data_IF_612233849966
#
_entry.id   IF_612233849966
#
_cell.length_a   1.000
_cell.length_b   1.000
_cell.length_c   1.000
_cell.angle_alpha   90.00
_cell.angle_beta   90.00
_cell.angle_gamma   90.00
#
_symmetry.space_group_name_H-M   'P 1'
#
loop_
_entity.id
_entity.type
_entity.pdbx_description
1 polymer ?
#
# COMPACT_ATOMS: atom_id res chain seq x y z
N UNK A 1 -37.11 -27.35 -36.32
CA UNK A 1 -35.87 -27.31 -36.53
C UNK A 1 -35.92 -28.06 -37.89
N UNK A 2 -35.69 -29.75 -38.08
CA UNK A 2 -35.54 -30.21 -38.50
C UNK A 2 -36.61 -30.36 -39.77
N UNK A 3 -37.69 -29.86 -40.02
CA UNK A 3 -38.54 -30.01 -40.85
C UNK A 3 -38.58 -28.83 -41.65
N UNK A 4 -37.75 -27.81 -41.46
CA UNK A 4 -37.40 -26.44 -41.62
C UNK A 4 -36.29 -26.06 -42.34
N UNK A 5 -35.28 -27.41 -42.31
CA UNK A 5 -34.30 -27.27 -42.41
C UNK A 5 -33.41 -28.12 -43.44
N UNK A 6 -34.03 -29.42 -43.33
CA UNK A 6 -33.52 -30.74 -43.29
C UNK A 6 -34.00 -30.63 -45.34
N UNK A 7 -33.03 -31.10 -46.17
CA UNK A 7 -33.65 -31.10 -47.48
C UNK A 7 -34.00 -32.98 -47.53
N UNK A 8 -35.23 -33.10 -48.10
CA UNK A 8 -35.89 -34.45 -48.41
C UNK A 8 -35.00 -35.30 -49.00
N UNK A 9 -34.42 -34.68 -50.67
CA UNK A 9 -33.05 -35.57 -51.47
C UNK A 9 -31.97 -35.68 -50.71
N UNK A 10 -31.90 -34.97 -49.44
CA UNK A 10 -29.94 -35.58 -49.00
C UNK A 10 -29.89 -35.49 -47.77
N UNK A 11 -30.37 -37.02 -47.29
CA UNK A 11 -30.04 -37.51 -46.36
C UNK A 11 -28.95 -37.18 -44.89
N UNK A 12 -27.98 -36.88 -45.49
CA UNK A 12 -27.34 -36.18 -44.45
C UNK A 12 -27.44 -34.67 -44.53
N UNK A 13 -28.42 -34.27 -45.03
CA UNK A 13 -28.94 -32.83 -44.49
C UNK A 13 -29.64 -32.90 -42.76
N UNK A 14 -29.96 -34.38 -42.41
CA UNK A 14 -30.54 -34.51 -41.29
C UNK A 14 -29.54 -35.36 -40.40
N UNK A 15 -28.27 -35.41 -40.25
CA UNK A 15 -27.22 -35.95 -39.78
C UNK A 15 -26.88 -34.84 -38.72
N UNK A 16 -27.03 -35.70 -36.93
CA UNK A 16 -26.60 -34.65 -36.39
C UNK A 16 -25.34 -34.14 -36.48
N UNK A 17 -25.62 -32.66 -37.18
CA UNK A 17 -24.13 -31.76 -37.26
C UNK A 17 -23.40 -31.48 -35.92
N UNK A 18 -23.74 -31.50 -34.55
CA UNK A 18 -23.26 -31.76 -33.21
C UNK A 18 -22.15 -32.69 -33.32
N UNK A 19 -21.98 -33.59 -34.16
CA UNK A 19 -20.55 -34.59 -33.31
C UNK A 19 -19.47 -34.33 -34.58
N UNK A 20 -19.75 -33.26 -35.19
CA UNK A 20 -18.43 -32.28 -36.09
C UNK A 20 -18.01 -31.82 -34.68
N UNK A 21 -18.46 -31.37 -33.46
CA UNK A 21 -18.08 -30.77 -32.75
C UNK A 21 -18.35 -29.40 -32.92
N UNK A 22 -18.23 -28.10 -31.54
CA UNK A 22 -18.52 -27.03 -31.78
C UNK A 22 -16.74 -26.13 -31.98
N UNK A 23 -16.75 -26.08 -32.96
CA UNK A 23 -15.83 -25.43 -33.35
C UNK A 23 -15.40 -24.00 -32.39
N UNK A 24 -14.69 -24.50 -31.80
CA UNK A 24 -14.49 -23.09 -31.32
C UNK A 24 -13.74 -21.86 -32.18
N UNK A 25 -14.63 -20.79 -32.26
CA UNK A 25 -14.00 -19.71 -33.42
C UNK A 25 -12.70 -18.95 -33.18
N UNK A 26 -12.50 -18.72 -31.79
CA UNK A 26 -11.11 -18.46 -31.02
C UNK A 26 -10.49 -20.09 -30.63
N UNK A 27 -9.33 -19.78 -32.37
CA UNK A 27 -8.24 -20.55 -31.78
C UNK A 27 -7.40 -20.38 -30.69
N UNK A 28 -6.17 -20.99 -30.50
CA UNK A 28 -5.20 -20.56 -29.39
C UNK A 28 -4.94 -19.72 -29.24
N UNK A 29 -3.85 -19.32 -31.04
CA UNK A 29 -3.21 -18.33 -31.54
C UNK A 29 -3.92 -17.19 -30.77
N UNK A 30 -5.15 -16.80 -31.19
CA UNK A 30 -5.74 -15.52 -30.90
C UNK A 30 -5.99 -15.78 -29.29
N UNK A 31 -6.60 -16.83 -28.30
CA UNK A 31 -6.50 -16.77 -26.93
C UNK A 31 -5.03 -15.96 -26.74
N UNK A 32 -4.16 -16.74 -26.76
CA UNK A 32 -2.43 -16.28 -26.56
C UNK A 32 -2.42 -14.37 -27.08
N UNK A 33 -2.74 -14.65 -28.22
CA UNK A 33 -2.74 -13.24 -28.38
C UNK A 33 -3.74 -12.14 -27.55
N UNK A 34 -4.89 -12.08 -27.33
CA UNK A 34 -5.76 -11.81 -26.45
C UNK A 34 -5.33 -11.30 -24.77
N UNK A 35 -4.55 -13.14 -24.39
CA UNK A 35 -3.87 -12.59 -23.46
C UNK A 35 -2.61 -11.31 -22.97
N UNK A 36 -1.92 -11.33 -24.27
CA UNK A 36 -0.79 -10.43 -24.48
C UNK A 36 -1.21 -9.11 -24.79
N UNK A 37 -2.33 -8.47 -25.53
CA UNK A 37 -2.94 -7.19 -26.07
C UNK A 37 -3.52 -6.63 -24.29
N UNK A 38 -4.33 -7.73 -23.68
CA UNK A 38 -4.75 -7.00 -22.45
C UNK A 38 -3.69 -6.79 -21.70
N UNK A 39 -2.43 -7.31 -21.21
CA UNK A 39 -1.65 -6.83 -20.49
C UNK A 39 -0.94 -5.40 -20.95
N UNK A 40 -0.95 -5.25 -22.10
CA UNK A 40 -0.36 -4.07 -23.12
C UNK A 40 -0.95 -2.88 -22.66
N UNK A 41 -0.26 -1.73 -22.68
CA UNK A 41 -1.42 -0.50 -22.88
C UNK A 41 -1.60 -0.11 -24.18
N UNK A 42 -3.14 0.37 -24.71
CA UNK A 42 -3.56 0.40 -25.48
C UNK A 42 -2.11 1.54 -26.67
N UNK A 43 -1.62 2.15 -26.02
CA UNK A 43 -0.50 3.19 -26.76
C UNK A 43 0.61 2.68 -27.63
N UNK A 44 1.27 1.57 -26.96
CA UNK A 44 2.07 0.84 -27.95
C UNK A 44 1.46 0.16 -28.54
N UNK A 45 0.27 0.12 -29.28
CA UNK A 45 -0.58 -0.63 -30.36
C UNK A 45 -0.67 1.08 -31.17
N UNK A 46 -1.12 2.09 -30.59
CA UNK A 46 -1.06 3.49 -31.72
C UNK A 46 -2.15 3.85 -31.09
N UNK A 47 -2.78 3.48 -30.42
CA UNK A 47 -4.56 4.18 -30.00
C UNK A 47 -4.16 5.54 -28.86
N UNK A 48 -4.89 6.18 -28.90
CA UNK A 48 -4.94 7.42 -28.08
C UNK A 48 -5.82 6.97 -26.83
N UNK A 49 -6.76 5.75 -26.78
CA UNK A 49 -6.99 5.98 -25.55
C UNK A 49 -6.62 5.27 -24.38
N UNK A 50 -6.74 5.25 -23.32
CA UNK A 50 -5.51 4.45 -21.94
C UNK A 50 -6.21 3.49 -21.37
N UNK A 51 -7.09 2.51 -22.28
CA UNK A 51 -7.44 1.37 -21.48
C UNK A 51 -8.21 0.52 -22.45
N UNK A 52 -8.11 -1.10 -22.45
CA UNK A 52 -8.89 -1.38 -23.49
C UNK A 52 -10.50 -1.71 -22.56
N UNK A 53 -11.69 -1.86 -23.76
CA UNK A 53 -12.85 -1.96 -23.35
C UNK A 53 -12.88 -3.58 -24.44
N UNK A 54 -14.16 -4.04 -24.01
CA UNK A 54 -13.82 -5.33 -24.03
C UNK A 54 -14.80 -5.10 -26.40
N UNK A 55 -14.68 -4.16 -26.15
CA UNK A 55 -15.00 -4.02 -27.58
C UNK A 55 -13.60 -3.29 -28.15
N UNK A 56 -13.51 -2.47 -27.62
CA UNK A 56 -12.11 -2.45 -28.56
C UNK A 56 -10.91 -3.35 -28.25
N UNK A 57 -10.70 -4.66 -27.79
CA UNK A 57 -10.06 -5.53 -27.59
C UNK A 57 -10.97 -6.34 -29.04
N UNK A 58 -11.94 -6.57 -28.87
CA UNK A 58 -12.73 -7.85 -30.14
C UNK A 58 -12.53 -6.66 -31.32
N UNK A 59 -12.26 -5.75 -31.56
CA UNK A 59 -12.06 -4.92 -33.01
C UNK A 59 -10.78 -5.16 -33.32
N UNK A 60 -10.17 -4.56 -32.11
CA UNK A 60 -8.51 -4.74 -32.61
C UNK A 60 -8.09 -6.52 -32.93
N UNK A 61 -8.30 -6.99 -32.07
CA UNK A 61 -7.90 -8.96 -32.70
C UNK A 61 -8.61 -9.14 -33.67
N UNK A 62 -9.92 -8.77 -33.98
CA UNK A 62 -10.70 -9.11 -35.60
C UNK A 62 -9.68 -8.66 -36.66
N UNK A 63 -9.24 -7.32 -36.45
CA UNK A 63 -7.77 -6.28 -37.30
C UNK A 63 -7.08 -8.10 -37.02
N UNK A 64 -6.23 -8.12 -36.16
CA UNK A 64 -4.89 -8.56 -36.43
C UNK A 64 -4.90 -10.27 -36.69
N UNK A 65 -6.07 -10.94 -36.84
CA UNK A 65 -6.46 -12.49 -36.69
C UNK A 65 -7.32 -12.89 -37.74
N UNK A 66 -8.32 -11.97 -38.20
CA UNK A 66 -9.11 -12.16 -39.12
C UNK A 66 -10.73 -12.79 -38.39
N UNK A 67 -10.51 -13.13 -37.03
CA UNK A 67 -11.40 -13.99 -36.14
C UNK A 67 -12.51 -12.70 -35.65
N UNK A 68 -13.71 -12.94 -36.06
CA UNK A 68 -14.40 -11.66 -35.44
C UNK A 68 -15.44 -12.74 -34.43
N UNK A 69 -15.07 -11.98 -33.14
CA UNK A 69 -16.05 -12.45 -31.69
C UNK A 69 -16.62 -10.96 -31.32
N UNK A 70 -17.73 -11.45 -30.74
CA UNK A 70 -18.48 -10.27 -30.21
C UNK A 70 -17.71 -10.04 -28.79
N UNK A 71 -17.98 -8.49 -28.17
CA UNK A 71 -17.25 -8.44 -26.33
C UNK A 71 -18.04 -8.97 -25.78
N UNK A 72 -18.97 -9.95 -25.88
CA UNK A 72 -19.67 -11.10 -25.11
C UNK A 72 -18.44 -12.68 -24.93
N UNK A 73 -18.13 -12.93 -26.09
CA UNK A 73 -17.29 -13.76 -26.11
C UNK A 73 -15.83 -13.76 -25.63
N UNK A 74 -15.10 -12.69 -26.34
CA UNK A 74 -13.81 -11.88 -25.42
C UNK A 74 -14.12 -11.89 -24.11
N UNK A 75 -15.08 -11.46 -23.41
CA UNK A 75 -14.97 -11.43 -22.08
C UNK A 75 -15.43 -12.89 -21.11
N UNK A 76 -15.95 -13.65 -22.04
CA UNK A 76 -16.01 -15.45 -21.58
C UNK A 76 -14.76 -15.82 -21.75
N UNK A 77 -14.10 -15.57 -22.66
CA UNK A 77 -12.80 -16.37 -22.78
C UNK A 77 -11.79 -15.71 -21.98
N UNK A 78 -11.72 -14.17 -21.47
CA UNK A 78 -10.48 -13.50 -20.25
C UNK A 78 -11.33 -14.51 -18.72
N UNK A 79 -13.21 -14.12 -18.59
CA UNK A 79 -13.16 -14.91 -17.19
C UNK A 79 -12.83 -16.42 -16.96
N UNK A 80 -13.09 -17.54 -17.81
CA UNK A 80 -12.51 -18.74 -17.95
C UNK A 80 -10.87 -18.60 -17.95
N UNK A 81 -10.24 -17.79 -18.29
CA UNK A 81 -8.58 -17.37 -17.84
C UNK A 81 -8.35 -16.59 -16.57
N UNK A 82 -9.01 -16.40 -15.57
CA UNK A 82 -9.16 -16.24 -14.79
C UNK A 82 -9.24 -14.35 -15.03
N UNK A 83 -9.30 -13.50 -15.18
CA UNK A 83 -9.15 -12.45 -15.52
C UNK A 83 -10.80 -11.55 -15.20
N UNK A 84 -10.31 -10.66 -14.20
CA UNK A 84 -11.98 -9.69 -13.77
C UNK A 84 -11.79 -8.26 -13.93
N UNK A 85 -12.85 -7.92 -14.48
CA UNK A 85 -12.60 -6.35 -14.23
C UNK A 85 -12.95 -5.60 -13.03
N UNK A 86 -11.47 -5.30 -12.95
CA UNK A 86 -10.88 -4.43 -11.47
C UNK A 86 -10.57 -2.96 -11.67
N UNK A 87 -10.69 -2.26 -10.61
CA UNK A 87 -9.71 -0.93 -10.12
C UNK A 87 -8.84 -1.13 -10.59
N UNK A 88 -8.09 -0.20 -11.86
CA UNK A 88 -6.53 0.19 -11.53
C UNK A 88 -6.00 0.86 -10.65
N UNK A 89 -5.07 0.38 -10.21
CA UNK A 89 -4.12 1.39 -9.22
C UNK A 89 -3.44 2.07 -9.30
N UNK A 90 -2.61 2.93 -9.27
CA UNK A 90 -1.81 4.20 -9.32
C UNK A 90 -0.66 3.29 -8.58
N UNK A 91 0.13 3.14 -9.57
CA UNK A 91 1.76 2.86 -9.10
C UNK A 91 2.61 3.63 -9.68
N UNK A 92 3.95 3.57 -8.99
CA UNK A 92 4.96 4.28 -9.41
C UNK A 92 6.14 3.26 -9.36
N UNK A 93 5.74 2.41 -9.52
CA UNK A 93 6.82 0.93 -9.39
C UNK A 93 7.96 0.58 -10.16
N UNK A 94 7.22 1.81 -11.52
CA UNK A 94 7.63 1.64 -12.51
C UNK A 94 9.11 2.53 -12.99
N UNK A 95 9.08 3.86 -11.78
CA UNK A 95 9.89 5.09 -10.93
C UNK A 95 11.16 4.40 -10.13
N UNK A 96 10.84 3.00 -9.79
CA UNK A 96 11.18 2.49 -8.63
C UNK A 96 12.85 2.22 -9.32
N UNK A 97 13.98 2.76 -8.27
CA UNK A 97 15.39 1.97 -9.07
C UNK A 97 15.34 0.93 -8.18
N UNK A 98 15.85 -0.10 -8.63
CA UNK A 98 15.80 -1.73 -8.55
C UNK A 98 17.43 -2.04 -7.74
N UNK A 99 18.46 -0.91 -7.80
CA UNK A 99 19.93 -1.41 -7.37
C UNK A 99 19.64 -0.36 -6.18
N UNK A 100 18.99 0.61 -5.86
CA UNK A 100 18.84 1.31 -4.65
C UNK A 100 18.08 0.87 -3.69
N UNK A 101 16.98 0.48 -4.03
CA UNK A 101 16.33 -0.72 -3.49
C UNK A 101 16.71 -1.68 -2.94
N UNK A 102 17.85 -2.20 -3.59
CA UNK A 102 18.48 -3.57 -3.22
C UNK A 102 19.57 -3.24 -2.18
N UNK A 103 20.54 -2.36 -2.20
CA UNK A 103 21.61 -1.64 -1.78
C UNK A 103 20.40 -1.35 0.17
N UNK A 104 19.56 -0.78 -0.29
CA UNK A 104 18.94 -0.14 1.36
C UNK A 104 18.20 -1.27 1.66
N UNK A 105 17.85 -2.27 0.92
CA UNK A 105 17.47 -3.21 1.86
C UNK A 105 18.73 -3.86 2.45
N UNK A 106 19.99 -4.66 1.97
CA UNK A 106 20.77 -5.01 2.58
C UNK A 106 21.27 -4.36 4.13
N UNK A 107 21.04 -3.11 3.78
CA UNK A 107 21.83 -2.15 4.83
C UNK A 107 20.51 -2.22 6.08
N UNK A 108 19.15 -2.32 5.68
CA UNK A 108 18.25 -2.11 6.55
C UNK A 108 18.08 -3.02 7.08
N UNK A 109 18.53 -4.52 6.71
CA UNK A 109 18.61 -5.78 7.28
C UNK A 109 19.21 -5.86 8.31
N UNK A 110 20.99 -5.80 7.82
CA UNK A 110 21.72 -5.47 9.04
C UNK A 110 21.53 -4.48 10.04
N UNK A 111 20.76 -3.54 9.92
CA UNK A 111 20.47 -2.77 11.26
C UNK A 111 19.43 -3.43 11.88
N UNK A 112 18.61 -3.97 11.43
CA UNK A 112 17.41 -4.52 12.11
C UNK A 112 17.71 -6.34 12.83
N UNK A 113 19.09 -6.48 12.02
CA UNK A 113 19.97 -7.44 13.20
C UNK A 113 20.24 -7.48 14.03
N UNK A 114 21.32 -6.21 13.89
CA UNK A 114 21.97 -5.88 14.96
C UNK A 114 20.78 -5.09 16.27
N UNK A 115 20.21 -4.58 15.59
CA UNK A 115 18.86 -4.16 16.84
C UNK A 115 18.08 -5.09 17.26
N UNK A 116 17.70 -6.10 17.26
CA UNK A 116 17.52 -7.54 17.38
C UNK A 116 18.73 -8.30 18.69
N UNK A 117 19.98 -8.67 17.93
CA UNK A 117 20.88 -9.10 19.06
C UNK A 117 21.48 -7.93 20.08
N UNK A 118 21.65 -6.79 19.77
CA UNK A 118 21.75 -5.78 21.43
C UNK A 118 20.82 -4.18 21.14
N UNK A 119 19.88 -4.34 21.29
CA UNK A 119 18.50 -3.02 21.01
C UNK A 119 18.95 -2.56 22.23
N UNK A 120 20.24 -2.23 23.18
CA UNK A 120 21.07 -1.51 24.12
C UNK A 120 21.61 -0.54 23.50
N UNK A 121 22.49 -0.88 22.35
CA UNK A 121 23.29 -0.43 21.54
C UNK A 121 22.84 0.73 20.41
N UNK A 122 22.30 -0.50 19.69
CA UNK A 122 20.96 -0.10 18.63
C UNK A 122 19.69 -0.30 18.30
N UNK A 123 18.89 0.66 17.89
CA UNK A 123 17.46 0.63 17.63
C UNK A 123 17.38 0.97 16.50
N UNK A 124 16.41 0.60 15.64
CA UNK A 124 15.89 0.81 14.20
C UNK A 124 14.38 1.03 14.58
N UNK A 125 13.95 2.43 14.39
CA UNK A 125 12.90 3.05 14.33
C UNK A 125 12.21 3.36 12.87
N UNK A 126 10.91 2.96 12.67
CA UNK A 126 10.24 3.74 11.24
C UNK A 126 9.45 4.63 11.94
N UNK A 127 9.31 5.61 11.04
CA UNK A 127 8.99 6.96 11.44
C UNK A 127 8.03 7.61 9.97
N UNK A 128 6.93 8.24 10.24
CA UNK A 128 5.96 8.77 9.40
C UNK A 128 5.03 9.70 10.40
N UNK A 129 4.78 10.46 9.41
CA UNK A 129 3.29 11.32 9.58
C UNK A 129 1.63 10.69 9.48
N UNK A 130 0.59 10.75 9.84
CA UNK A 130 -0.36 10.55 9.34
C UNK A 130 -1.58 11.75 9.77
N UNK A 131 -2.36 11.81 8.86
CA UNK A 131 -3.35 12.78 9.73
C UNK A 131 -4.72 11.86 9.30
N UNK A 132 -5.53 12.32 10.30
CA UNK A 132 -6.95 11.80 10.74
C UNK A 132 -7.55 12.48 10.53
N UNK A 133 -9.09 12.60 9.57
CA UNK A 133 -10.31 13.81 9.11
C UNK A 133 -11.16 13.54 10.39
N UNK A 134 -12.20 14.19 10.97
CA UNK A 134 -12.77 14.45 11.09
C UNK A 134 -14.23 13.61 10.38
N UNK A 135 -13.77 13.34 9.00
CA UNK A 135 -14.78 13.10 7.80
C UNK A 135 -15.15 11.29 8.08
N UNK A 136 -15.94 10.81 8.17
CA UNK A 136 -16.33 9.75 8.09
C UNK A 136 -15.11 8.74 6.55
N UNK A 137 -14.79 7.69 7.53
CA UNK A 137 -13.93 6.61 6.62
C UNK A 137 -14.68 5.96 6.07
N UNK A 138 -14.88 5.66 5.17
CA UNK A 138 -15.86 4.85 3.90
C UNK A 138 -14.61 3.23 4.07
N UNK A 139 -15.36 2.36 4.68
CA UNK A 139 -14.77 0.88 4.32
C UNK A 139 -15.81 -0.34 3.64
N UNK A 140 -15.69 -0.87 3.03
CA UNK A 140 -16.38 -2.35 2.95
C UNK A 140 -16.80 -2.85 3.97
N UNK A 141 -18.62 -2.81 4.10
CA UNK A 141 -19.28 -3.87 5.23
C UNK A 141 -20.27 -4.55 4.26
N UNK A 142 -21.03 -5.18 5.59
CA UNK A 142 -21.78 -6.28 4.43
C UNK A 142 -23.50 -5.43 4.44
N UNK A 143 -23.83 -5.70 3.31
CA UNK A 143 -25.13 -4.95 2.93
C UNK A 143 -25.77 -6.05 1.73
N UNK A 144 -26.78 -5.79 1.51
CA UNK A 144 -27.98 -6.82 0.54
C UNK A 144 -27.35 -6.66 -0.56
N UNK A 145 -27.65 -7.78 -1.72
CA UNK A 145 -27.21 -7.80 -3.04
C UNK A 145 -28.15 -7.08 -3.75
N UNK A 146 -27.53 -5.97 -4.23
CA UNK A 146 -27.99 -4.69 -4.86
C UNK A 146 -28.84 -3.71 -4.52
N UNK A 147 -28.50 -3.59 -3.23
CA UNK A 147 -28.60 -2.13 -2.40
C UNK A 147 -27.43 -1.70 -1.90
N UNK A 148 -27.00 -0.54 -2.42
CA UNK A 148 -25.67 0.44 -1.43
C UNK A 148 -26.14 0.81 -0.40
N UNK A 149 -24.93 0.53 0.52
CA UNK A 149 -25.42 0.47 1.74
C UNK A 149 -25.31 1.83 2.41
N UNK A 150 -25.98 2.84 2.79
CA UNK A 150 -25.87 3.82 3.25
C UNK A 150 -24.80 4.36 4.71
N UNK A 151 -24.10 4.75 4.93
CA UNK A 151 -22.95 5.46 5.92
C UNK A 151 -23.61 6.83 6.40
N UNK A 152 -23.56 7.26 7.79
CA UNK A 152 -23.99 8.94 7.60
C UNK A 152 -22.54 9.42 7.19
N UNK A 153 -22.77 10.69 6.94
CA UNK A 153 -22.10 11.58 5.99
C UNK A 153 -21.42 12.93 7.25
N UNK A 154 -20.54 13.01 7.55
CA UNK A 154 -19.93 14.09 8.39
C UNK A 154 -19.32 14.78 7.72
N UNK A 155 -20.19 16.30 7.27
CA UNK A 155 -19.41 18.13 6.65
C UNK A 155 -18.44 18.26 8.22
N UNK A 156 -18.36 18.28 8.76
CA UNK A 156 -17.81 19.19 10.28
C UNK A 156 -15.75 18.87 9.63
N UNK A 157 -14.78 19.87 9.41
CA UNK A 157 -14.33 20.04 9.25
C UNK A 157 -13.17 19.45 10.64
N UNK A 158 -12.18 19.43 10.97
CA UNK A 158 -10.92 19.15 12.06
C UNK A 158 -10.21 18.12 11.13
N UNK A 159 -9.17 18.10 11.61
CA UNK A 159 -8.01 17.27 11.62
C UNK A 159 -7.03 17.35 12.48
N UNK A 160 -6.75 15.86 13.15
CA UNK A 160 -5.42 15.45 14.17
C UNK A 160 -4.13 14.93 13.31
N UNK A 161 -3.38 15.64 13.50
CA UNK A 161 -1.95 15.03 12.69
C UNK A 161 -1.50 14.69 13.70
N UNK A 162 -0.76 13.53 13.33
CA UNK A 162 0.11 12.44 14.11
C UNK A 162 1.70 12.37 13.47
N UNK A 163 2.86 12.40 14.31
CA UNK A 163 4.30 12.17 13.98
C UNK A 163 4.56 11.13 14.64
N UNK A 164 5.04 9.90 14.28
CA UNK A 164 5.59 9.13 15.29
C UNK A 164 6.40 8.18 15.06
N UNK A 165 7.07 7.25 15.70
CA UNK A 165 7.71 6.32 15.59
C UNK A 165 7.48 4.69 15.71
N UNK A 166 7.90 3.34 15.22
CA UNK A 166 7.61 2.25 15.70
C UNK A 166 9.06 1.31 15.57
N UNK A 167 9.52 0.87 16.86
CA UNK A 167 10.34 0.40 17.11
C UNK A 167 10.47 -1.10 16.60
N UNK A 168 11.58 -1.31 15.96
CA UNK A 168 11.54 -2.64 15.16
C UNK A 168 11.26 -4.19 15.63
N UNK A 169 12.16 -4.21 17.09
CA UNK A 169 12.41 -5.28 17.64
C UNK A 169 10.89 -5.67 18.43
N UNK A 170 10.81 -4.88 19.02
CA UNK A 170 9.49 -4.65 20.35
C UNK A 170 8.02 -4.26 19.91
N UNK A 171 8.06 -3.65 18.60
CA UNK A 171 7.35 -3.28 18.23
C UNK A 171 6.55 -1.98 19.09
N UNK A 172 7.38 -1.36 19.90
CA UNK A 172 6.37 -0.30 20.94
C UNK A 172 6.39 1.19 19.89
N UNK A 173 5.32 1.90 20.14
CA UNK A 173 4.87 2.82 19.63
C UNK A 173 4.99 4.38 20.23
N UNK A 174 5.82 5.15 19.95
CA UNK A 174 5.83 6.44 20.75
C UNK A 174 5.00 7.79 19.41
N UNK A 175 4.20 8.23 19.70
CA UNK A 175 3.74 9.17 18.41
C UNK A 175 3.02 10.01 19.30
N UNK A 176 3.07 11.46 18.69
CA UNK A 176 2.89 13.11 18.67
C UNK A 176 2.06 13.50 18.30
N UNK A 177 1.27 14.23 19.13
CA UNK A 177 0.23 15.17 18.11
C UNK A 177 0.66 16.14 17.95
N UNK A 178 0.76 16.75 16.56
CA UNK A 178 1.25 17.70 15.87
C UNK A 178 0.24 18.72 15.40
N UNK A 179 0.64 20.09 15.47
CA UNK A 179 -0.23 21.17 14.69
C UNK A 179 0.25 21.05 13.12
N UNK A 180 1.20 21.14 13.00
CA UNK A 180 1.82 20.89 10.97
C UNK A 180 2.69 20.30 11.18
N UNK A 181 3.08 19.27 10.12
CA UNK A 181 4.48 18.67 9.88
C UNK A 181 5.07 19.61 8.48
N UNK A 182 6.05 19.89 9.60
CA UNK A 182 7.32 20.82 9.37
C UNK A 182 8.67 20.42 9.47
N UNK A 183 9.35 20.92 9.21
CA UNK A 183 10.76 20.67 9.93
C UNK A 183 11.16 21.14 11.01
N UNK A 184 10.74 22.23 11.74
CA UNK A 184 11.04 22.62 13.18
C UNK A 184 10.19 21.54 14.05
N UNK A 185 8.81 21.39 13.56
CA UNK A 185 7.98 20.53 14.06
C UNK A 185 8.85 19.30 14.25
N UNK A 186 9.62 18.44 12.97
CA UNK A 186 9.69 17.48 13.01
C UNK A 186 11.25 17.20 14.56
N UNK A 187 12.05 18.31 14.05
CA UNK A 187 13.27 18.60 14.63
C UNK A 187 12.73 18.21 16.75
N UNK A 188 11.49 19.31 16.71
CA UNK A 188 10.95 19.27 18.55
C UNK A 188 10.76 17.63 18.82
N UNK A 189 10.09 17.10 18.05
CA UNK A 189 9.33 15.66 17.92
C UNK A 189 10.19 14.52 18.66
N UNK A 190 11.84 14.90 17.55
CA UNK A 190 12.95 13.75 17.79
C UNK A 190 13.63 14.27 18.94
N UNK A 191 14.02 16.24 19.63
CA UNK A 191 14.17 16.33 20.88
C UNK A 191 13.24 15.21 21.71
N UNK A 192 12.28 15.46 21.95
CA UNK A 192 11.01 14.68 22.66
C UNK A 192 11.40 13.19 22.62
N UNK A 193 11.82 12.79 21.39
CA UNK A 193 11.99 11.58 21.31
C UNK A 193 13.34 10.62 22.00
N UNK A 194 14.38 11.52 21.37
CA UNK A 194 15.21 10.86 22.19
C UNK A 194 15.85 11.11 24.00
N UNK A 195 14.64 11.93 24.07
CA UNK A 195 14.92 11.80 25.59
C UNK A 195 13.81 10.93 26.29
N UNK A 196 13.10 9.91 25.54
CA UNK A 196 12.52 9.18 25.39
C UNK A 196 13.05 8.17 25.67
N UNK A 197 14.54 7.95 24.35
CA UNK A 197 15.05 6.83 24.69
C UNK A 197 16.39 7.09 25.53
N UNK A 198 16.62 8.01 25.95
CA UNK A 198 17.48 7.90 26.70
C UNK A 198 17.16 8.09 28.47
N UNK A 199 15.72 8.13 28.65
CA UNK A 199 15.50 7.75 29.77
C UNK A 199 15.30 6.09 29.48
N UNK A 200 14.73 5.26 29.08
CA UNK A 200 15.43 4.00 28.95
C UNK A 200 15.94 3.04 29.18
N UNK A 201 17.35 4.10 28.61
CA UNK A 201 18.54 3.63 28.58
C UNK A 201 19.36 4.04 29.57
N UNK A 202 18.32 5.29 30.80
CA UNK A 202 19.15 5.46 32.13
C UNK A 202 18.65 3.97 33.06
N UNK A 203 17.07 3.88 32.49
CA UNK A 203 16.25 2.74 33.75
C UNK A 203 17.49 1.01 33.44
N UNK A 204 18.28 1.10 32.40
CA UNK A 204 18.81 -0.21 31.92
C UNK A 204 20.51 0.12 32.69
N UNK A 205 20.72 0.97 33.37
CA UNK A 205 21.62 1.62 34.49
C UNK A 205 22.64 2.17 33.30
N UNK A 206 22.40 2.99 32.83
CA UNK A 206 22.94 3.73 31.94
C UNK A 206 23.47 5.52 32.67
N UNK A 207 24.52 6.40 32.67
CA UNK A 207 24.66 7.31 33.37
C UNK A 207 24.15 8.63 32.15
N UNK A 208 23.46 9.34 32.75
CA UNK A 208 22.67 10.68 32.18
C UNK A 208 24.10 10.91 31.26
N UNK A 209 25.50 11.42 31.86
CA UNK A 209 26.29 11.97 30.75
C UNK A 209 27.31 11.32 30.13
N UNK A 210 26.90 10.09 30.25
CA UNK A 210 27.23 9.53 29.30
C UNK A 210 26.84 9.17 27.57
N UNK A 211 25.44 9.67 27.94
CA UNK A 211 24.26 9.27 26.55
C UNK A 211 24.68 9.52 25.22
N UNK A 212 25.13 10.68 25.15
CA UNK A 212 25.88 11.25 24.05
C UNK A 212 26.48 10.85 23.47
N UNK A 213 27.82 9.93 24.72
CA UNK A 213 28.63 8.90 23.68
C UNK A 213 28.71 7.87 23.49
N UNK A 214 27.77 7.45 24.70
CA UNK A 214 27.77 5.79 24.91
C UNK A 214 26.34 4.96 25.00
N UNK A 215 25.61 5.52 24.60
CA UNK A 215 24.19 5.88 24.92
C UNK A 215 23.80 4.83 23.26
N UNK A 216 22.78 4.06 24.00
CA UNK A 216 21.74 4.04 22.61
C UNK A 216 21.78 4.95 21.01
N UNK A 217 22.24 4.11 20.17
CA UNK A 217 22.38 4.58 18.79
C UNK A 217 20.95 4.46 18.17
N UNK A 218 20.30 5.27 17.94
CA UNK A 218 19.24 5.21 17.16
C UNK A 218 19.12 5.55 15.61
N UNK A 219 18.39 4.62 14.86
CA UNK A 219 18.06 4.69 12.90
C UNK A 219 16.80 4.80 13.20
N UNK A 220 16.58 5.81 12.33
CA UNK A 220 15.34 6.10 12.32
C UNK A 220 14.90 6.34 10.78
N UNK A 221 13.76 5.58 10.07
CA UNK A 221 13.87 5.10 8.92
C UNK A 221 12.43 5.93 8.34
N UNK A 222 12.77 6.69 7.44
CA UNK A 222 11.50 7.79 6.86
C UNK A 222 12.07 7.98 5.36
N UNK A 223 11.04 8.54 5.18
CA UNK A 223 10.60 9.07 4.06
C UNK A 223 11.29 10.35 3.59
N UNK A 224 11.33 11.01 2.22
CA UNK A 224 11.95 11.65 1.60
C UNK A 224 11.47 13.29 1.26
N UNK A 225 10.50 13.20 2.36
CA UNK A 225 10.22 14.69 2.84
C UNK A 225 10.84 15.68 2.69
N UNK A 226 10.48 16.70 1.84
CA UNK A 226 11.80 17.80 1.71
C UNK A 226 12.10 18.64 2.94
N UNK A 227 10.97 18.97 4.05
CA UNK A 227 11.32 19.63 5.35
C UNK A 227 12.14 18.53 6.11
N UNK A 228 12.18 16.96 5.88
CA UNK A 228 13.06 16.30 6.74
C UNK A 228 14.40 16.36 5.87
N UNK A 229 14.68 16.85 5.03
CA UNK A 229 16.40 17.28 3.90
C UNK A 229 16.45 18.53 4.33
N UNK A 230 15.90 19.54 5.02
CA UNK A 230 16.12 21.12 5.06
C UNK A 230 17.87 20.94 5.79
N UNK A 231 18.41 21.63 5.44
CA UNK A 231 19.92 21.75 5.95
C UNK A 231 20.20 22.44 7.31
N UNK A 232 19.35 23.14 7.31
CA UNK A 232 19.13 23.79 8.70
C UNK A 232 18.92 23.06 9.57
N UNK A 233 17.79 22.13 9.50
CA UNK A 233 17.31 20.94 10.38
C UNK A 233 18.43 19.59 10.25
N UNK A 234 19.14 19.56 9.44
CA UNK A 234 20.01 18.23 9.29
C UNK A 234 21.19 18.76 10.33
N UNK A 235 21.48 20.12 10.09
CA UNK A 235 22.67 20.57 11.00
C UNK A 235 22.23 20.74 12.24
N UNK A 236 20.87 20.95 12.70
CA UNK A 236 20.48 21.09 14.28
C UNK A 236 20.56 19.11 14.66
N UNK A 237 20.35 18.44 14.03
CA UNK A 237 20.21 17.17 13.88
C UNK A 237 21.85 16.22 14.71
N UNK A 238 22.80 16.98 13.32
CA UNK A 238 23.76 16.52 13.73
C UNK A 238 24.02 16.77 15.17
N UNK A 239 24.40 18.46 15.68
CA UNK A 239 24.52 18.75 16.84
C UNK A 239 24.13 18.76 18.24
N UNK A 240 22.99 18.72 17.90
CA UNK A 240 21.95 18.55 19.53
C UNK A 240 21.59 16.99 19.41
N UNK A 241 21.46 15.91 18.31
CA UNK A 241 20.46 14.79 18.44
C UNK A 241 21.63 13.97 18.24
N UNK A 242 23.31 13.93 18.51
CA UNK A 242 24.39 12.85 18.37
C UNK A 242 23.57 11.48 18.39
N UNK A 243 22.64 10.66 18.65
CA UNK A 243 22.75 9.42 18.63
C UNK A 243 21.73 9.36 17.76
N UNK A 244 20.88 10.33 16.81
CA UNK A 244 20.33 9.77 15.29
C UNK A 244 20.79 9.47 14.61
N UNK A 245 20.63 8.50 13.83
CA UNK A 245 21.14 8.46 12.41
C UNK A 245 19.94 8.44 11.80
N UNK A 246 19.81 9.08 10.71
CA UNK A 246 18.52 9.53 9.64
C UNK A 246 18.88 8.63 8.80
N UNK A 247 18.22 7.30 8.11
CA UNK A 247 18.20 6.69 7.03
C UNK A 247 16.72 7.07 6.08
N UNK A 248 16.99 7.87 4.99
CA UNK A 248 16.15 7.69 3.86
C UNK A 248 15.80 7.01 2.89
N UNK A 249 14.65 6.34 3.00
CA UNK A 249 13.57 5.49 1.62
C UNK A 249 14.52 5.34 0.78
N UNK A 250 14.41 4.90 -0.66
CA UNK A 250 14.39 4.85 -1.75
C UNK A 250 13.28 5.58 -2.19
N UNK A 251 12.97 6.34 -3.37
CA UNK A 251 12.43 6.59 -3.81
C UNK A 251 11.29 5.55 -3.73
N UNK A 252 9.69 6.25 -3.88
CA UNK A 252 8.61 5.44 -4.37
C UNK A 252 8.19 4.24 -3.92
N UNK A 253 8.92 4.08 -2.74
CA UNK A 253 9.63 2.84 -1.63
C UNK A 253 9.34 2.57 -0.68
N UNK A 254 7.44 3.11 -0.10
CA UNK A 254 7.09 3.09 1.32
C UNK A 254 6.43 1.46 1.91
N UNK A 255 6.63 0.72 1.14
CA UNK A 255 6.85 -0.76 1.19
C UNK A 255 7.77 -0.79 2.32
N UNK A 256 9.47 -0.37 2.49
CA UNK A 256 10.09 -0.23 3.62
C UNK A 256 9.23 0.37 4.78
N UNK A 257 8.95 1.08 4.87
CA UNK A 257 8.43 1.61 6.42
C UNK A 257 7.02 1.28 7.21
N UNK A 258 6.93 0.12 7.86
CA UNK A 258 6.82 -0.84 9.03
C UNK A 258 5.57 -0.13 9.71
N UNK A 259 5.76 1.77 9.71
CA UNK A 259 4.64 2.33 10.69
C UNK A 259 3.20 2.51 9.97
N UNK A 260 3.39 2.20 8.51
CA UNK A 260 2.77 2.30 7.64
C UNK A 260 1.19 1.42 8.03
N UNK A 261 1.56 0.52 8.50
CA UNK A 261 1.05 -0.96 8.63
C UNK A 261 -0.36 -0.26 10.29
N UNK A 262 0.55 0.45 10.82
CA UNK A 262 -0.09 1.34 12.39
C UNK A 262 -0.69 2.17 12.09
N UNK A 263 -0.66 3.16 10.97
CA UNK A 263 -1.46 3.99 10.48
C UNK A 263 -3.12 2.88 9.67
N UNK A 264 -2.57 2.65 9.00
CA UNK A 264 -3.64 1.51 8.10
C UNK A 264 -4.58 0.97 9.17
N UNK A 265 -4.05 0.19 10.14
CA UNK A 265 -5.02 -0.34 11.11
C UNK A 265 -5.35 0.03 12.26
N UNK A 266 -4.88 1.45 12.76
CA UNK A 266 -5.85 2.75 13.19
C UNK A 266 -6.35 3.17 12.26
N UNK A 267 -6.77 3.65 10.88
CA UNK A 267 -7.62 4.58 9.98
C UNK A 267 -8.58 3.04 9.55
N UNK A 268 -8.41 1.80 9.63
CA UNK A 268 -9.29 0.73 10.06
C UNK A 268 -10.11 0.85 11.28
N UNK A 269 -9.97 0.66 12.39
CA UNK A 269 -10.32 0.60 13.64
C UNK A 269 -11.33 1.92 13.66
N UNK A 270 -10.97 3.16 13.57
CA UNK A 270 -11.81 4.22 13.22
C UNK A 270 -13.14 4.70 12.20
N UNK A 271 -12.46 3.52 11.35
CA UNK A 271 -13.79 3.59 10.09
C UNK A 271 -15.47 3.66 10.44
N UNK A 272 -15.87 4.32 9.82
CA UNK A 272 -17.38 4.07 10.01
C UNK A 272 -17.96 5.07 11.53
N UNK A 273 -16.80 5.91 11.94
CA UNK A 273 -17.46 6.36 13.75
C UNK A 273 -17.68 7.96 13.03
N UNK A 274 -18.49 8.38 14.04
CA UNK A 274 -18.85 9.67 13.71
C UNK A 274 -18.10 10.23 15.01
N UNK A 275 -17.18 10.89 15.15
CA UNK A 275 -16.61 12.57 15.86
C UNK A 275 -17.19 13.40 16.08
N UNK A 276 -17.45 13.87 17.33
CA UNK A 276 -18.29 14.79 18.02
C UNK A 276 -17.29 16.13 17.83
N UNK A 277 -16.10 15.50 17.80
CA UNK A 277 -15.10 17.04 18.41
C UNK A 277 -13.91 16.26 17.91
N UNK A 278 -12.61 17.67 17.07
CA UNK A 278 -11.21 17.00 17.43
C UNK A 278 -10.77 16.16 18.72
N UNK A 279 -11.22 16.82 19.30
CA UNK A 279 -10.40 16.49 21.17
C UNK A 279 -11.02 15.03 21.23
N UNK A 280 -12.27 14.28 20.82
CA UNK A 280 -12.69 13.25 21.28
C UNK A 280 -12.02 11.89 19.97
N UNK A 281 -11.59 12.76 18.82
CA UNK A 281 -10.71 11.93 18.09
C UNK A 281 -9.15 11.94 18.49
N UNK A 282 -8.78 12.96 19.16
CA UNK A 282 -7.47 12.80 19.45
C UNK A 282 -7.46 12.03 20.95
N UNK A 283 -8.21 11.94 21.84
CA UNK A 283 -8.27 11.19 22.79
C UNK A 283 -8.35 9.21 22.86
N UNK A 284 -9.48 8.88 21.76
CA UNK A 284 -9.27 7.96 21.09
C UNK A 284 -7.87 7.49 20.53
N UNK A 285 -7.69 8.32 19.43
CA UNK A 285 -6.06 8.35 18.41
C UNK A 285 -4.25 8.20 19.69
N UNK A 286 -4.98 8.43 20.81
CA UNK A 286 -3.92 8.47 21.75
C UNK A 286 -4.19 7.23 23.00
N UNK A 287 -5.36 6.55 22.82
CA UNK A 287 -5.71 5.31 23.63
C UNK A 287 -5.06 3.90 22.46
N UNK A 288 -5.51 4.11 21.06
CA UNK A 288 -4.95 3.35 20.25
C UNK A 288 -3.37 3.13 20.17
N UNK A 289 -2.44 4.57 19.89
CA UNK A 289 -1.23 4.60 19.81
C UNK A 289 -0.23 4.14 20.68
N UNK A 290 -0.23 5.40 21.58
CA UNK A 290 0.24 5.25 22.88
C UNK A 290 -0.11 4.15 23.94
N UNK A 291 -1.49 4.12 24.51
CA UNK A 291 -1.81 3.20 25.28
C UNK A 291 -2.27 1.76 25.02
N UNK A 292 -1.51 1.22 23.61
CA UNK A 292 -1.78 -0.04 23.73
C UNK A 292 -2.91 -0.45 23.36
N UNK A 293 -3.83 0.37 23.05
CA UNK A 293 -5.45 -0.36 23.11
C UNK A 293 -5.59 -0.79 20.80
N UNK A 294 -4.37 -0.48 20.28
CA UNK A 294 -4.27 -0.87 18.87
C UNK A 294 -3.97 -1.83 18.64
N UNK A 295 -4.44 -3.31 18.21
CA UNK A 295 -4.02 -4.98 18.07
C UNK A 295 -4.18 -4.65 16.28
N UNK A 296 -2.77 -5.13 16.39
CA UNK A 296 -2.13 -4.76 14.63
C UNK A 296 -1.47 -6.13 14.55
N UNK A 297 -2.21 -6.86 13.14
CA UNK A 297 -1.54 -8.01 12.44
C UNK A 297 -0.46 -7.81 11.90
N UNK A 298 1.46 -7.97 12.40
CA UNK A 298 2.11 -7.82 11.96
C UNK A 298 2.28 -8.26 10.07
N UNK A 299 1.92 -9.53 10.16
CA UNK A 299 2.30 -10.90 8.52
C UNK A 299 1.23 -10.05 8.07
N UNK A 300 0.18 -9.39 8.06
CA UNK A 300 -0.68 -8.17 7.45
C UNK A 300 -0.18 -8.09 5.82
N UNK A 301 -0.08 -8.73 4.68
CA UNK A 301 -0.26 -7.71 3.40
C UNK A 301 -1.36 -6.77 3.23
N UNK A 302 -0.66 -5.67 2.93
CA UNK A 302 -1.69 -4.68 2.52
C UNK A 302 -2.02 -4.66 1.19
N UNK A 303 -2.93 -5.03 0.71
CA UNK A 303 -3.42 -5.17 -0.76
C UNK A 303 -3.17 -4.08 -1.33
N UNK A 304 -2.87 -2.89 -0.63
CA UNK A 304 -2.35 -1.65 -1.96
C UNK A 304 -1.05 -0.66 -1.94
N UNK A 305 -0.19 -1.69 -1.38
CA UNK A 305 1.38 -1.07 -0.82
C UNK A 305 2.24 -2.08 -1.05
N UNK A 306 2.98 -2.35 -2.08
CA UNK A 306 3.36 -3.55 -2.19
C UNK A 306 4.36 -4.48 -0.94
N UNK A 307 5.16 -5.59 -1.36
CA UNK A 307 5.20 -6.30 -0.25
C UNK A 307 5.96 -5.90 0.29
N UNK A 308 5.61 -5.69 2.15
CA UNK A 308 6.03 -5.12 3.50
C UNK A 308 7.67 -6.49 3.29
N UNK A 309 8.44 -5.52 3.98
CA UNK A 309 9.89 -6.34 4.79
C UNK A 309 8.81 -6.84 5.86
N UNK A 310 9.38 -8.66 5.87
CA UNK A 310 9.07 -8.95 6.64
C UNK A 310 9.19 -9.16 8.28
N UNK A 311 8.36 -8.71 8.77
CA UNK A 311 8.98 -8.74 10.31
C UNK A 311 8.95 -9.96 11.28
N UNK A 312 9.49 -10.59 10.79
CA UNK A 312 9.87 -12.01 11.05
C UNK A 312 11.09 -11.57 12.63
#
# INVERSE_FOLDING_TARGET
>A
YWSVHGNPDDLDSYRDQREKGNHQKATKEYIELLLDVIEKDPSEFGYEFGRWTMQRLATHLAEKTGIILSSSQVRRILKRKKYSYIWAKYSLEDKQDPKKRNEFRQKLDSYLEKARENPKELQVWFWDESGFSLRVIRRKSWGKKGKRKKVPGQRRRGRVNIMGGLRSHDKKRLCFFIEKGDGDSFFEQLKQFQEFVKKEWIEQGGKVEDFATKGTKIVIILDNASYHKRSDILEKIKNDLPNIILEFLPEYSPDFNLIELVWHSCKEYIAGRLFKSVDKLKDLLDKLLNQGGLTIIWNRKIKNKGNLVNAN
#
